data_IF_995039418826
#
_entry.id   IF_995039418826
#
_cell.length_a   1.000
_cell.length_b   1.000
_cell.length_c   1.000
_cell.angle_alpha   90.00
_cell.angle_beta   90.00
_cell.angle_gamma   90.00
#
_symmetry.space_group_name_H-M   'P 1'
#
loop_
_entity.id
_entity.type
_entity.pdbx_description
1 polymer ?
#
# COMPACT_ATOMS: atom_id res chain seq x y z
N UNK A 1 77.56 -53.53 15.89
CA UNK A 1 77.18 -52.01 16.21
C UNK A 1 76.81 -51.20 15.87
N UNK A 2 75.78 -50.55 16.85
CA UNK A 2 74.67 -49.73 16.41
C UNK A 2 73.44 -49.87 15.70
N UNK A 3 72.39 -50.17 16.45
CA UNK A 3 71.02 -50.17 16.14
C UNK A 3 70.42 -48.55 15.96
N UNK A 4 69.71 -48.61 14.37
CA UNK A 4 68.83 -47.62 14.48
C UNK A 4 67.80 -47.44 13.66
N UNK A 5 66.83 -47.26 15.37
CA UNK A 5 65.79 -47.02 15.60
C UNK A 5 64.67 -46.07 14.24
N UNK A 6 63.79 -46.73 13.50
CA UNK A 6 62.98 -46.36 12.77
C UNK A 6 61.52 -46.00 13.58
N UNK A 7 61.34 -44.79 14.04
CA UNK A 7 60.49 -43.90 14.19
C UNK A 7 59.26 -43.98 12.82
N UNK A 8 58.27 -44.42 13.00
CA UNK A 8 57.40 -44.89 12.36
C UNK A 8 55.98 -43.76 12.29
N UNK A 9 55.98 -42.32 11.86
CA UNK A 9 55.45 -41.47 12.32
C UNK A 9 53.71 -41.29 11.05
N UNK A 10 52.93 -42.03 11.66
CA UNK A 10 51.67 -41.83 10.97
C UNK A 10 51.37 -40.45 10.66
N UNK A 11 51.08 -40.44 9.34
CA UNK A 11 49.99 -38.98 9.10
C UNK A 11 48.93 -39.06 9.28
N UNK A 12 48.42 -38.23 9.91
CA UNK A 12 46.79 -38.34 9.84
C UNK A 12 46.59 -37.54 8.86
N UNK A 13 46.07 -37.51 8.14
CA UNK A 13 45.42 -36.75 6.48
C UNK A 13 43.62 -36.54 7.56
N UNK A 14 43.62 -34.99 7.99
CA UNK A 14 42.60 -34.38 8.73
C UNK A 14 42.47 -33.88 7.46
N UNK A 15 40.73 -34.47 6.67
CA UNK A 15 40.26 -33.74 5.54
C UNK A 15 39.26 -32.56 6.11
N UNK A 16 39.70 -31.20 6.27
CA UNK A 16 38.91 -30.06 6.42
C UNK A 16 38.04 -30.52 4.96
N UNK A 17 36.87 -31.03 5.60
CA UNK A 17 35.84 -30.31 4.41
C UNK A 17 35.42 -29.07 5.10
N UNK A 18 35.31 -27.57 4.71
CA UNK A 18 34.71 -26.75 4.51
C UNK A 18 33.69 -26.59 3.87
N UNK A 19 32.51 -27.30 5.10
CA UNK A 19 31.03 -26.85 4.65
C UNK A 19 30.80 -25.52 5.05
N UNK A 20 30.60 -24.38 3.52
CA UNK A 20 30.09 -22.95 3.89
C UNK A 20 28.72 -23.05 3.87
N UNK A 21 28.11 -23.04 5.41
CA UNK A 21 27.41 -22.74 5.86
C UNK A 21 26.45 -21.49 5.05
N UNK A 22 25.60 -21.58 3.67
CA UNK A 22 25.34 -20.65 2.69
C UNK A 22 24.10 -20.64 4.04
N UNK A 23 24.03 -19.71 4.73
CA UNK A 23 23.40 -18.53 6.17
C UNK A 23 22.03 -18.27 4.66
N UNK A 24 21.18 -19.07 5.05
CA UNK A 24 19.83 -18.21 4.44
C UNK A 24 19.59 -17.12 4.97
N UNK A 25 20.05 -16.02 4.12
CA UNK A 25 19.51 -14.87 4.14
C UNK A 25 17.78 -14.75 4.82
N UNK A 26 17.38 -14.77 5.77
CA UNK A 26 15.84 -14.49 6.09
C UNK A 26 15.95 -13.29 5.69
N UNK A 27 14.85 -13.31 4.51
CA UNK A 27 13.99 -11.71 4.30
C UNK A 27 13.29 -11.70 5.37
N UNK A 28 13.23 -10.76 6.03
CA UNK A 28 12.41 -10.53 7.20
C UNK A 28 11.07 -9.88 5.86
N UNK A 29 10.01 -10.07 6.65
CA UNK A 29 9.26 -9.78 5.89
C UNK A 29 9.35 -7.83 5.86
N UNK A 30 9.27 -7.32 4.87
CA UNK A 30 9.49 -5.89 4.72
C UNK A 30 7.93 -5.16 5.21
N UNK A 31 7.92 -5.32 6.13
CA UNK A 31 7.02 -3.67 6.88
C UNK A 31 7.06 -2.84 5.79
N UNK A 32 5.93 -2.68 5.32
CA UNK A 32 5.47 -1.74 4.18
C UNK A 32 5.80 -0.32 4.68
N UNK A 33 6.50 0.63 4.65
CA UNK A 33 7.08 1.64 5.63
C UNK A 33 6.17 2.65 5.30
N UNK A 34 5.79 3.53 5.73
CA UNK A 34 4.42 4.77 5.75
C UNK A 34 4.95 5.17 4.49
N UNK A 35 4.12 5.71 3.59
CA UNK A 35 4.33 6.03 2.19
C UNK A 35 3.96 7.70 2.18
N UNK A 36 4.72 8.52 1.85
CA UNK A 36 4.09 10.18 1.58
C UNK A 36 4.23 10.10 0.26
N UNK A 37 2.97 10.68 -0.51
CA UNK A 37 2.95 11.24 -1.82
C UNK A 37 3.11 12.68 -2.42
N UNK A 38 4.28 13.72 -2.10
CA UNK A 38 4.13 15.02 -1.99
C UNK A 38 4.54 15.64 -3.07
N UNK A 39 4.30 16.20 -3.53
CA UNK A 39 3.96 16.97 -4.87
C UNK A 39 3.64 18.46 -4.99
N UNK A 40 4.22 18.93 -5.90
CA UNK A 40 3.84 20.47 -6.25
C UNK A 40 3.24 20.25 -7.94
N UNK A 41 2.39 21.01 -7.98
CA UNK A 41 1.27 21.05 -9.22
C UNK A 41 0.63 22.72 -9.75
N UNK A 42 0.92 23.03 -10.70
CA UNK A 42 0.72 24.09 -11.11
C UNK A 42 -0.25 24.20 -12.17
N UNK A 43 -0.42 23.19 -13.06
CA UNK A 43 -1.66 23.17 -14.15
C UNK A 43 -2.41 21.98 -13.57
N UNK A 44 -2.79 21.24 -12.52
CA UNK A 44 -3.65 20.20 -12.04
C UNK A 44 -2.48 18.53 -12.41
N UNK A 45 -1.78 18.90 -13.60
CA UNK A 45 -1.09 17.60 -14.16
C UNK A 45 -0.41 16.66 -13.36
N UNK A 46 0.46 17.06 -12.41
CA UNK A 46 1.24 16.58 -11.24
C UNK A 46 0.42 15.94 -10.51
N UNK A 47 -0.64 16.73 -9.69
CA UNK A 47 -1.83 16.58 -8.81
C UNK A 47 -2.60 15.45 -9.19
N UNK A 48 -2.54 15.24 -10.51
CA UNK A 48 -3.64 13.86 -10.97
C UNK A 48 -2.89 12.27 -11.17
N UNK A 49 -1.31 12.69 -11.15
CA UNK A 49 -0.18 11.46 -10.63
C UNK A 49 -0.62 11.38 -9.46
N UNK A 50 -0.47 12.38 -8.56
CA UNK A 50 0.08 12.43 -7.43
C UNK A 50 -0.99 11.70 -6.36
N UNK A 51 -2.49 11.83 -6.96
CA UNK A 51 -3.78 11.25 -6.90
C UNK A 51 -3.61 9.52 -6.93
N UNK A 52 -3.39 9.55 -7.98
CA UNK A 52 -3.09 8.43 -8.61
C UNK A 52 -2.38 7.17 -7.49
N UNK A 53 -0.96 7.70 -7.72
CA UNK A 53 0.15 7.07 -6.74
C UNK A 53 -0.36 7.05 -5.20
N UNK A 54 -1.01 7.39 -4.56
CA UNK A 54 -1.69 7.85 -3.26
C UNK A 54 -2.54 6.43 -2.90
N UNK A 55 -3.34 6.40 -4.27
CA UNK A 55 -4.85 5.38 -4.60
C UNK A 55 -3.83 3.68 -4.18
N UNK A 56 -2.63 3.75 -5.39
CA UNK A 56 -1.68 2.45 -5.12
C UNK A 56 -0.76 2.37 -4.20
N UNK A 57 -0.60 3.21 -3.34
CA UNK A 57 0.12 2.86 -1.89
C UNK A 57 -0.85 2.97 -0.75
N UNK A 58 -2.34 3.62 -0.74
CA UNK A 58 -2.59 3.59 0.14
C UNK A 58 -1.73 5.31 0.87
N UNK A 59 -0.83 5.91 0.60
CA UNK A 59 -0.18 6.65 1.31
C UNK A 59 -0.94 7.92 1.51
N UNK A 60 -0.22 8.93 2.24
CA UNK A 60 -0.64 10.16 2.46
C UNK A 60 -0.35 11.03 1.22
N UNK A 61 -1.29 11.71 1.17
CA UNK A 61 -1.05 12.79 -0.24
C UNK A 61 -0.88 14.43 0.64
N UNK A 62 -0.16 14.69 -0.05
CA UNK A 62 0.76 15.89 0.54
C UNK A 62 0.95 17.03 -0.58
N UNK A 63 0.44 18.34 -0.83
CA UNK A 63 0.49 19.14 -1.74
C UNK A 63 1.46 20.44 -1.27
N UNK A 64 2.69 20.43 -1.87
CA UNK A 64 3.81 21.83 -1.60
C UNK A 64 2.68 22.54 -2.21
N UNK A 65 2.38 23.09 -0.95
CA UNK A 65 1.99 24.42 -1.66
C UNK A 65 2.64 26.01 -1.50
N UNK A 66 3.36 26.51 -1.91
CA UNK A 66 4.09 28.26 -2.03
C UNK A 66 3.42 29.24 -1.02
N UNK A 67 3.87 29.64 -0.48
CA UNK A 67 3.47 31.04 0.25
C UNK A 67 3.03 31.79 -0.55
N UNK A 68 3.65 32.23 -1.68
CA UNK A 68 2.82 33.34 -2.52
C UNK A 68 2.51 32.29 -3.91
N UNK A 69 1.57 32.45 -4.37
CA UNK A 69 1.17 31.37 -5.68
C UNK A 69 1.93 32.04 -6.59
N UNK A 70 2.27 30.91 -7.48
CA UNK A 70 2.85 31.31 -9.23
C UNK A 70 1.79 32.16 -10.17
N UNK A 71 1.86 33.13 -10.58
CA UNK A 71 0.78 33.65 -11.12
C UNK A 71 0.60 33.03 -12.87
N UNK A 72 -0.54 32.96 -13.63
CA UNK A 72 -0.63 32.34 -14.47
C UNK A 72 0.64 32.81 -15.93
N UNK A 73 1.35 33.78 -15.58
CA UNK A 73 2.28 34.48 -16.09
C UNK A 73 3.50 33.48 -16.62
N UNK A 74 3.69 32.60 -15.40
CA UNK A 74 4.82 32.00 -15.28
C UNK A 74 4.59 30.47 -16.17
N UNK A 75 3.37 30.25 -16.91
CA UNK A 75 3.02 29.53 -18.13
C UNK A 75 3.82 29.75 -19.09
N UNK A 76 4.69 30.95 -19.52
CA UNK A 76 5.00 31.38 -20.39
C UNK A 76 6.77 30.99 -20.83
N UNK A 77 7.06 29.33 -20.64
CA UNK A 77 8.63 29.82 -20.73
C UNK A 77 9.49 30.64 -21.41
N UNK A 78 9.23 31.75 -22.35
CA UNK A 78 9.88 32.46 -23.26
C UNK A 78 10.29 33.69 -22.50
N UNK A 79 9.74 34.05 -21.61
CA UNK A 79 9.52 35.51 -20.43
C UNK A 79 10.37 35.22 -19.04
N UNK A 80 11.61 35.76 -19.63
CA UNK A 80 12.79 35.74 -18.22
C UNK A 80 12.43 36.94 -17.25
N UNK A 81 11.31 37.61 -17.52
CA UNK A 81 10.98 38.33 -16.26
C UNK A 81 10.03 38.12 -15.06
N UNK A 82 9.32 36.62 -15.60
CA UNK A 82 8.86 35.85 -14.78
C UNK A 82 9.15 35.25 -13.71
N UNK A 83 8.70 35.12 -12.25
CA UNK A 83 9.49 34.47 -11.08
C UNK A 83 9.55 32.79 -11.23
N UNK A 84 9.04 32.59 -12.13
CA UNK A 84 10.09 31.01 -12.07
C UNK A 84 11.08 30.76 -12.82
N UNK A 85 11.80 31.66 -13.90
CA UNK A 85 12.40 32.04 -14.66
C UNK A 85 13.96 32.34 -13.39
N UNK A 86 12.96 33.78 -13.05
CA UNK A 86 14.46 34.09 -12.07
C UNK A 86 14.88 33.36 -11.32
N UNK A 87 13.61 32.34 -10.49
CA UNK A 87 14.53 31.45 -9.20
C UNK A 87 15.32 30.44 -10.13
N UNK A 88 14.61 29.88 -11.33
CA UNK A 88 15.80 29.09 -11.44
C UNK A 88 16.77 29.17 -12.20
N UNK A 89 17.09 30.52 -12.66
CA UNK A 89 18.35 30.93 -12.91
C UNK A 89 19.23 31.96 -12.04
N UNK A 90 18.69 32.20 -10.96
CA UNK A 90 19.19 32.61 -9.70
C UNK A 90 19.81 34.41 -10.83
N UNK A 91 18.52 34.60 -11.29
CA UNK A 91 19.05 36.40 -12.02
C UNK A 91 17.71 37.00 -10.59
N UNK A 92 17.64 37.38 -9.86
CA UNK A 92 17.08 37.67 -9.00
C UNK A 92 15.32 37.37 -8.13
N UNK A 93 15.61 35.91 -8.19
CA UNK A 93 14.27 35.27 -7.70
C UNK A 93 14.90 34.23 -6.43
N UNK A 94 14.27 34.38 -5.75
CA UNK A 94 14.35 33.66 -4.38
C UNK A 94 14.75 31.64 -5.19
N UNK A 95 15.80 31.72 -4.16
CA UNK A 95 16.79 30.15 -4.64
C UNK A 95 16.14 28.99 -3.50
N UNK A 96 15.39 29.75 -3.14
CA UNK A 96 14.45 28.97 -1.94
C UNK A 96 13.10 29.49 -1.33
N UNK A 97 11.73 29.68 -2.15
CA UNK A 97 10.57 30.18 -2.20
C UNK A 97 9.92 29.71 -1.19
N UNK A 98 9.32 30.19 -0.55
CA UNK A 98 8.62 30.04 0.98
C UNK A 98 7.51 29.08 0.31
N UNK A 99 7.18 28.19 1.21
CA UNK A 99 6.33 27.32 1.68
C UNK A 99 5.32 26.91 2.50
N UNK A 100 3.96 26.98 2.36
CA UNK A 100 3.66 26.80 3.51
C UNK A 100 3.63 25.59 4.10
N UNK A 101 3.61 25.46 5.56
CA UNK A 101 4.59 24.06 6.29
C UNK A 101 2.99 23.48 7.16
N UNK A 102 2.73 22.67 6.76
CA UNK A 102 1.21 21.84 6.96
C UNK A 102 1.63 20.39 7.05
N UNK A 103 3.13 19.85 6.92
CA UNK A 103 3.49 18.33 6.58
C UNK A 103 3.46 18.05 8.53
N UNK A 104 2.85 17.70 9.12
CA UNK A 104 3.10 17.06 10.52
C UNK A 104 4.13 15.93 10.35
N UNK A 105 4.66 15.24 11.10
CA UNK A 105 5.24 14.26 11.57
C UNK A 105 6.45 13.57 10.23
N UNK A 106 7.18 14.52 9.57
CA UNK A 106 8.10 14.02 7.96
C UNK A 106 8.63 12.48 8.89
N UNK A 107 9.27 12.69 9.41
CA UNK A 107 10.28 11.47 10.01
C UNK A 107 9.50 10.18 10.14
N UNK A 108 8.20 9.97 9.88
CA UNK A 108 7.02 9.05 10.22
C UNK A 108 7.12 8.37 9.04
N UNK A 109 7.54 8.60 7.61
CA UNK A 109 7.47 7.86 6.34
C UNK A 109 8.67 7.79 6.05
N UNK A 110 8.75 6.33 5.53
CA UNK A 110 10.14 5.76 5.28
C UNK A 110 10.19 5.95 3.30
N UNK A 111 9.03 5.66 2.84
CA UNK A 111 9.02 5.97 1.14
C UNK A 111 8.51 7.57 1.15
N UNK A 112 8.79 8.01 0.22
CA UNK A 112 8.38 9.47 -0.21
C UNK A 112 8.53 9.35 -1.62
N UNK A 113 7.07 9.70 -2.22
CA UNK A 113 6.98 9.78 -3.71
C UNK A 113 7.05 11.59 -4.31
N UNK A 114 7.91 12.29 -4.94
CA UNK A 114 7.95 13.37 -4.61
C UNK A 114 8.23 13.75 -6.56
N UNK A 115 6.72 14.63 -6.50
CA UNK A 115 6.33 14.71 -7.65
C UNK A 115 6.57 16.65 -7.90
N UNK A 116 6.42 16.50 -9.26
CA UNK A 116 6.78 18.38 -9.62
C UNK A 116 6.77 18.66 -11.49
N UNK A 117 5.87 19.57 -11.73
CA UNK A 117 6.61 19.90 -13.35
C UNK A 117 7.90 20.05 -13.42
N UNK A 118 8.38 19.95 -14.53
CA UNK A 118 9.49 20.39 -15.34
C UNK A 118 9.40 21.88 -15.49
N UNK A 119 10.43 22.65 -14.62
CA UNK A 119 10.37 24.17 -14.91
C UNK A 119 11.93 24.11 -16.03
N UNK A 120 11.93 24.88 -16.77
CA UNK A 120 13.57 25.03 -17.43
C UNK A 120 14.40 23.51 -17.37
N UNK A 121 13.52 22.46 -17.40
CA UNK A 121 14.45 21.62 -17.61
C UNK A 121 15.14 21.16 -15.99
N UNK A 122 14.22 21.37 -15.36
CA UNK A 122 14.75 20.97 -13.67
C UNK A 122 13.30 21.04 -12.68
N UNK A 123 14.00 20.34 -11.75
CA UNK A 123 12.36 20.89 -10.51
C UNK A 123 12.06 22.10 -10.13
N UNK A 124 11.20 23.05 -9.98
CA UNK A 124 10.85 24.31 -9.41
C UNK A 124 11.30 24.54 -7.91
N UNK A 125 11.85 25.48 -7.89
CA UNK A 125 12.83 26.08 -6.28
C UNK A 125 11.80 25.30 -5.52
N UNK A 126 10.66 25.42 -5.11
CA UNK A 126 10.13 24.69 -4.40
C UNK A 126 10.07 23.72 -3.68
N UNK A 127 9.98 22.54 -4.37
CA UNK A 127 10.99 21.42 -4.22
C UNK A 127 11.98 21.36 -3.24
N UNK A 128 12.74 22.17 -3.66
CA UNK A 128 14.20 22.03 -2.70
C UNK A 128 13.78 22.67 -1.48
N UNK A 129 12.86 23.97 -1.39
CA UNK A 129 12.63 23.88 -0.45
C UNK A 129 11.77 23.04 0.80
N UNK A 130 11.18 22.34 0.75
CA UNK A 130 10.39 21.18 0.81
C UNK A 130 10.99 20.33 1.41
N UNK A 131 12.52 20.06 0.20
CA UNK A 131 13.65 19.41 1.27
C UNK A 131 14.68 19.61 1.96
N UNK A 132 14.60 20.77 2.09
CA UNK A 132 15.51 21.39 3.41
C UNK A 132 14.69 21.28 4.47
N UNK A 133 13.22 21.58 4.54
CA UNK A 133 12.33 21.93 5.48
C UNK A 133 12.25 20.45 6.10
N UNK A 134 11.95 19.53 5.14
CA UNK A 134 11.78 18.23 6.15
C UNK A 134 12.17 17.46 5.82
N UNK A 135 13.86 17.34 6.39
CA UNK A 135 14.76 16.67 6.35
C UNK A 135 14.68 14.57 6.22
N UNK A 136 14.61 14.31 5.01
CA UNK A 136 14.54 12.76 4.75
C UNK A 136 15.79 12.27 4.29
N UNK A 137 16.66 12.17 5.60
CA UNK A 137 17.66 11.25 5.68
C UNK A 137 17.37 10.44 5.69
N UNK A 138 18.02 9.73 4.48
CA UNK A 138 18.42 8.30 5.29
C UNK A 138 16.97 7.29 4.65
N UNK A 139 15.67 8.31 4.19
CA UNK A 139 14.63 7.63 3.62
C UNK A 139 14.77 7.73 2.03
N UNK A 140 13.63 6.91 1.81
CA UNK A 140 13.86 6.60 0.16
C UNK A 140 12.95 7.48 -0.52
N UNK A 141 13.25 8.14 -1.20
CA UNK A 141 12.67 9.20 -1.78
C UNK A 141 13.03 8.74 -3.84
N UNK A 142 11.93 8.81 -4.35
CA UNK A 142 11.18 8.55 -5.83
C UNK A 142 11.07 9.68 -6.49
N UNK A 143 11.53 10.54 -7.49
CA UNK A 143 10.93 11.56 -7.74
C UNK A 143 9.98 11.46 -8.72
N UNK A 144 8.70 11.92 -9.19
CA UNK A 144 7.63 12.05 -10.58
C UNK A 144 7.74 13.16 -11.12
N UNK A 145 7.56 12.79 -12.34
CA UNK A 145 7.90 14.63 -13.13
C UNK A 145 6.89 14.47 -14.11
N UNK A 146 6.05 15.67 -14.15
CA UNK A 146 5.34 15.68 -15.06
C UNK A 146 5.86 17.06 -16.39
N UNK A 147 5.83 17.09 -17.40
CA UNK A 147 6.47 17.62 -18.72
C UNK A 147 5.87 17.32 -20.19
N UNK A 148 5.53 18.40 -20.75
CA UNK A 148 4.98 18.50 -22.13
C UNK A 148 6.10 17.85 -23.28
N UNK A 149 7.49 18.15 -22.88
CA UNK A 149 8.66 17.79 -23.47
C UNK A 149 9.93 16.97 -22.81
N UNK A 150 10.53 17.70 -21.91
CA UNK A 150 11.32 17.30 -20.97
C UNK A 150 11.58 16.08 -20.32
N UNK A 151 12.26 15.40 -20.31
CA UNK A 151 13.20 14.48 -19.62
C UNK A 151 12.86 14.17 -18.60
N UNK A 152 13.24 13.23 -17.44
CA UNK A 152 13.45 13.77 -16.05
C UNK A 152 15.19 13.43 -15.54
N UNK A 153 16.04 13.47 -16.69
CA UNK A 153 17.40 12.84 -16.31
C UNK A 153 18.15 14.38 -15.72
N UNK A 154 17.65 15.39 -15.55
CA UNK A 154 18.19 16.41 -15.02
C UNK A 154 17.82 16.89 -13.74
N UNK A 155 16.64 15.85 -13.70
CA UNK A 155 16.22 16.04 -11.70
C UNK A 155 16.72 15.00 -11.31
N UNK A 156 16.46 13.57 -11.52
CA UNK A 156 17.30 12.61 -11.49
C UNK A 156 19.28 13.03 -11.28
N UNK A 157 19.65 14.09 -11.78
CA UNK A 157 20.83 14.26 -11.43
C UNK A 157 21.10 15.04 -10.27
N UNK A 158 20.02 16.40 -10.64
CA UNK A 158 20.50 17.35 -9.50
C UNK A 158 19.76 17.13 -8.07
N UNK A 159 18.72 16.29 -8.11
CA UNK A 159 18.28 16.46 -6.47
C UNK A 159 19.39 15.26 -5.51
N UNK A 160 19.97 14.44 -5.84
CA UNK A 160 20.47 13.02 -5.33
C UNK A 160 22.25 14.06 -5.14
N UNK A 161 22.59 15.14 -6.31
CA UNK A 161 23.53 15.53 -6.12
C UNK A 161 23.50 16.38 -4.82
N UNK A 162 22.24 17.32 -4.79
CA UNK A 162 22.38 18.30 -3.76
C UNK A 162 21.77 18.19 -2.61
N UNK A 163 21.57 16.82 -1.99
CA UNK A 163 21.13 15.71 -1.10
C UNK A 163 21.08 14.90 -0.73
N UNK A 164 22.92 14.64 -0.95
CA UNK A 164 23.44 12.80 -0.90
C UNK A 164 22.80 11.96 0.49
N UNK A 165 22.60 12.56 1.16
CA UNK A 165 22.00 11.52 2.44
C UNK A 165 20.38 10.90 1.97
N UNK A 166 19.52 11.20 1.24
CA UNK A 166 18.85 10.79 0.76
C UNK A 166 18.94 9.53 0.10
N UNK A 167 18.28 8.39 -0.10
CA UNK A 167 17.81 7.17 -0.58
C UNK A 167 17.19 7.36 -1.91
N UNK A 168 18.26 8.03 -2.46
CA UNK A 168 17.39 8.31 -4.03
C UNK A 168 16.99 7.07 -4.87
N UNK A 169 16.14 6.82 -5.61
CA UNK A 169 15.34 6.08 -6.64
C UNK A 169 15.45 6.63 -7.66
N UNK A 170 15.82 6.03 -9.04
CA UNK A 170 15.22 6.82 -10.83
C UNK A 170 13.93 6.99 -10.29
N UNK A 171 13.58 8.40 -10.90
CA UNK A 171 12.30 8.45 -10.82
C UNK A 171 11.91 8.57 -12.55
N UNK A 172 10.64 8.76 -12.91
CA UNK A 172 10.30 8.65 -13.81
C UNK A 172 9.06 9.89 -14.39
N UNK A 173 9.30 10.42 -15.43
CA UNK A 173 8.36 10.91 -16.48
C UNK A 173 7.03 10.03 -16.48
N UNK A 174 6.32 10.80 -16.07
CA UNK A 174 4.60 9.94 -16.29
C UNK A 174 3.99 10.17 -17.23
N UNK A 175 3.86 11.40 -18.36
CA UNK A 175 2.94 12.24 -19.26
C UNK A 175 3.02 10.52 -20.41
N UNK A 176 1.56 10.24 -20.65
CA UNK A 176 1.68 9.04 -21.58
C UNK A 176 1.83 7.83 -20.79
N UNK A 177 2.03 7.43 -19.55
CA UNK A 177 2.00 5.99 -18.82
C UNK A 177 0.50 6.00 -19.07
N UNK A 178 0.19 4.36 -19.14
CA UNK A 178 -1.05 3.80 -18.83
C UNK A 178 -1.21 3.73 -17.32
N UNK A 179 -2.20 3.63 -16.90
CA UNK A 179 -2.62 3.12 -15.57
C UNK A 179 -1.49 1.76 -14.88
N UNK A 180 -1.85 0.33 -15.68
CA UNK A 180 -1.37 -0.14 -15.78
C UNK A 180 0.27 -0.65 -15.17
N UNK A 181 1.02 0.33 -16.18
CA UNK A 181 2.44 0.56 -16.17
C UNK A 181 2.68 1.62 -15.30
N UNK A 182 1.82 2.60 -14.82
CA UNK A 182 2.17 3.43 -13.47
C UNK A 182 2.03 2.56 -11.91
N UNK A 183 0.86 1.55 -12.47
CA UNK A 183 0.95 0.47 -10.60
C UNK A 183 1.96 -0.16 -10.73
N UNK A 184 2.39 -0.29 -11.88
CA UNK A 184 3.74 -1.57 -11.52
C UNK A 184 5.12 -1.43 -11.47
N UNK A 185 5.22 0.02 -11.74
CA UNK A 185 6.04 1.24 -11.62
C UNK A 185 6.38 1.34 -10.08
N UNK A 186 4.95 2.20 -9.10
CA UNK A 186 4.75 2.29 -7.97
C UNK A 186 5.41 1.48 -7.22
N UNK A 187 4.81 0.44 -6.99
CA UNK A 187 4.84 -1.16 -6.38
C UNK A 187 6.02 -1.83 -6.46
N UNK A 188 6.85 -1.22 -7.60
CA UNK A 188 8.47 -1.79 -7.37
C UNK A 188 8.84 -1.41 -6.38
N UNK A 189 8.79 -0.51 -5.77
CA UNK A 189 9.79 0.37 -4.54
C UNK A 189 8.69 0.62 -3.60
N UNK A 190 7.52 0.19 -3.21
CA UNK A 190 6.76 -0.19 -1.82
C UNK A 190 6.42 -1.74 -1.45
N UNK A 191 6.39 -2.33 -2.73
CA UNK A 191 6.48 -3.66 -2.28
C UNK A 191 4.99 -3.95 -2.86
N UNK A 192 4.33 -4.60 -3.18
CA UNK A 192 2.85 -5.05 -3.23
C UNK A 192 2.48 -5.22 -1.61
N UNK A 193 2.28 -4.14 -1.22
CA UNK A 193 0.64 -3.88 0.10
C UNK A 193 -0.11 -5.59 -0.15
N UNK A 194 0.47 -6.56 0.33
CA UNK A 194 -0.11 -7.94 -0.06
C UNK A 194 -2.02 -7.56 1.03
N UNK A 195 -2.76 -7.19 0.37
CA UNK A 195 -3.69 -7.12 0.86
C UNK A 195 -4.35 -8.04 1.21
N UNK A 196 -4.75 -8.23 2.27
CA UNK A 196 -5.42 -9.37 3.35
C UNK A 196 -6.98 -9.52 3.27
N UNK A 197 -7.16 -10.64 2.84
CA UNK A 197 -8.81 -10.48 2.96
C UNK A 197 -9.19 -11.98 3.32
N UNK A 198 -10.06 -11.84 4.86
CA UNK A 198 -10.40 -12.87 5.51
C UNK A 198 -11.95 -13.60 4.99
N UNK A 199 -11.71 -15.14 4.80
CA UNK A 199 -13.06 -15.42 4.52
C UNK A 199 -13.76 -16.74 5.68
N UNK A 200 -14.66 -16.62 6.13
CA UNK A 200 -15.22 -17.28 7.35
C UNK A 200 -16.56 -18.23 6.28
N UNK A 201 -16.41 -19.39 7.01
CA UNK A 201 -16.98 -20.87 6.89
C UNK A 201 -17.42 -21.59 8.03
N UNK A 202 -18.37 -21.92 7.90
CA UNK A 202 -18.87 -22.41 9.64
C UNK A 202 -18.23 -22.19 10.82
N UNK A 203 -17.88 -20.42 11.12
CA UNK A 203 -17.46 -19.77 11.75
C UNK A 203 -15.81 -20.18 11.95
N UNK A 204 -15.28 -20.82 10.71
CA UNK A 204 -13.86 -21.10 10.50
C UNK A 204 -13.32 -19.87 9.89
N UNK A 205 -12.42 -18.91 10.11
CA UNK A 205 -11.56 -18.17 9.19
C UNK A 205 -10.60 -18.42 8.82
N UNK A 206 -10.38 -18.60 7.87
CA UNK A 206 -9.08 -18.13 7.07
C UNK A 206 -8.25 -16.96 6.37
N UNK A 207 -7.49 -16.86 5.48
CA UNK A 207 -6.80 -15.70 5.28
C UNK A 207 -6.52 -16.28 3.73
N UNK A 208 -6.24 -15.08 3.07
CA UNK A 208 -6.00 -14.79 1.74
C UNK A 208 -5.35 -13.52 1.34
N UNK A 209 -4.32 -13.64 0.33
CA UNK A 209 -3.33 -12.89 0.07
C UNK A 209 -4.51 -12.26 -1.26
N UNK A 210 -4.53 -11.25 -1.24
CA UNK A 210 -4.75 -10.70 -2.76
C UNK A 210 -4.30 -10.62 -3.57
N UNK A 211 -4.33 -10.17 -4.89
CA UNK A 211 -3.75 -9.60 -6.11
C UNK A 211 -4.00 -8.18 -6.12
N UNK A 212 -3.31 -7.53 -7.03
CA UNK A 212 -3.58 -5.64 -7.21
C UNK A 212 -4.23 -6.27 -8.47
N UNK A 213 -5.23 -5.45 -8.48
CA UNK A 213 -6.12 -5.24 -9.85
C UNK A 213 -6.95 -4.42 -9.52
N UNK A 214 -7.99 -3.96 -10.62
CA UNK A 214 -9.02 -3.09 -10.14
C UNK A 214 -10.50 -3.39 -10.04
N UNK A 215 -10.25 -5.40 -10.21
CA UNK A 215 -11.58 -5.46 -9.69
C UNK A 215 -11.34 -5.95 -7.64
N UNK A 216 -9.89 -6.28 -7.66
CA UNK A 216 -9.80 -6.21 -6.19
C UNK A 216 -9.65 -4.81 -5.09
N UNK A 217 -10.07 -4.35 -5.80
CA UNK A 217 -9.41 -2.48 -5.52
C UNK A 217 -11.26 -2.08 -5.48
N UNK A 218 -11.85 -2.00 -5.77
CA UNK A 218 -13.15 -2.50 -6.10
C UNK A 218 -14.14 -3.27 -4.97
N UNK A 219 -13.37 -4.63 -4.81
CA UNK A 219 -14.30 -5.46 -3.76
C UNK A 219 -13.70 -5.05 -2.15
N UNK A 220 -12.27 -4.76 -2.20
CA UNK A 220 -11.60 -3.94 -1.29
C UNK A 220 -12.13 -2.65 -0.55
N UNK A 221 -12.88 -2.09 -1.44
CA UNK A 221 -13.95 -0.36 -1.40
C UNK A 221 -15.00 -0.59 -0.59
N UNK A 222 -15.53 -2.22 -1.24
CA UNK A 222 -17.30 -2.29 -0.66
C UNK A 222 -17.02 -3.12 0.44
N UNK A 223 -15.83 -3.99 0.88
CA UNK A 223 -15.46 -4.37 1.68
C UNK A 223 -15.10 -3.40 3.13
N UNK A 224 -14.63 -2.23 2.95
CA UNK A 224 -14.46 -1.13 4.09
C UNK A 224 -15.60 -0.87 4.54
N UNK A 225 -16.76 -0.40 3.46
CA UNK A 225 -18.49 -0.49 4.04
C UNK A 225 -18.85 -1.44 5.01
N UNK A 226 -18.71 -2.43 4.86
CA UNK A 226 -19.21 -3.71 5.84
C UNK A 226 -18.44 -5.22 4.96
N UNK A 227 -19.04 -6.35 6.06
CA UNK A 227 -18.94 -7.37 5.48
C UNK A 227 -19.68 -7.99 4.03
N UNK A 228 -19.39 -8.70 3.50
CA UNK A 228 -19.87 -9.51 2.13
C UNK A 228 -19.93 -10.51 2.85
N UNK A 229 -21.55 -11.40 2.66
CA UNK A 229 -21.94 -12.87 2.75
C UNK A 229 -22.98 -13.44 1.87
N UNK A 230 -22.95 -14.58 1.03
CA UNK A 230 -23.32 -15.07 0.01
C UNK A 230 -23.35 -16.40 0.71
N UNK A 231 -24.15 -17.05 -0.16
CA UNK A 231 -24.39 -18.47 -0.53
C UNK A 231 -23.19 -19.29 -1.36
N UNK A 232 -22.19 -19.81 -1.37
CA UNK A 232 -21.61 -20.98 -2.30
C UNK A 232 -21.92 -22.52 -2.57
N UNK A 233 -21.91 -23.34 -3.80
CA UNK A 233 -22.59 -24.17 -3.80
C UNK A 233 -21.78 -24.35 -4.47
N UNK A 234 -21.58 -26.25 -4.99
CA UNK A 234 -20.45 -26.77 -5.94
C UNK A 234 -20.52 -26.52 -7.11
N UNK A 235 -20.02 -26.36 -8.47
CA UNK A 235 -20.02 -26.79 -9.23
C UNK A 235 -18.52 -27.20 -9.65
N UNK A 236 -19.13 -28.22 -10.97
CA UNK A 236 -17.98 -29.40 -11.71
C UNK A 236 -17.22 -30.02 -10.94
N UNK A 237 -16.82 -30.11 -9.38
CA UNK A 237 -16.21 -30.97 -8.37
C UNK A 237 -14.97 -30.04 -8.76
N UNK A 238 -14.54 -28.63 -8.84
CA UNK A 238 -13.45 -27.80 -8.45
C UNK A 238 -13.66 -26.72 -8.09
N UNK A 239 -14.84 -26.34 -7.84
CA UNK A 239 -14.83 -24.92 -6.70
C UNK A 239 -16.26 -24.81 -6.32
N UNK A 240 -16.12 -23.93 -5.27
CA UNK A 240 -17.09 -23.57 -4.36
C UNK A 240 -17.60 -22.25 -5.00
N UNK A 241 -18.82 -22.04 -5.56
CA UNK A 241 -19.08 -20.66 -6.04
C UNK A 241 -20.24 -20.24 -5.74
N UNK A 242 -20.65 -18.59 -5.66
CA UNK A 242 -21.89 -18.09 -5.37
C UNK A 242 -22.16 -16.26 -5.47
N UNK A 243 -22.75 -15.56 -5.83
CA UNK A 243 -23.23 -14.27 -6.00
C UNK A 243 -22.72 -13.53 -4.84
N UNK A 244 -21.99 -12.31 -5.05
CA UNK A 244 -21.52 -11.72 -4.11
C UNK A 244 -22.77 -10.74 -4.05
N UNK A 245 -23.88 -10.50 -4.73
CA UNK A 245 -25.03 -8.90 -4.38
C UNK A 245 -24.31 -7.81 -5.60
N UNK A 246 -23.15 -7.76 -5.68
CA UNK A 246 -22.19 -6.36 -6.47
C UNK A 246 -21.71 -7.09 -7.50
N UNK A 247 -21.53 -5.69 -9.23
CA UNK A 247 -20.57 -6.23 -10.05
C UNK A 247 -19.45 -5.18 -9.37
N UNK A 248 -18.34 -6.19 -10.03
CA UNK A 248 -16.72 -5.32 -10.13
C UNK A 248 -16.00 -5.64 -11.62
N UNK A 249 -15.48 -4.25 -11.67
CA UNK A 249 -14.39 -4.60 -12.88
C UNK A 249 -13.90 -6.39 -13.13
N UNK A 250 -13.61 -6.40 -14.13
CA UNK A 250 -13.31 -7.83 -14.74
C UNK A 250 -11.77 -7.40 -15.16
N UNK A 251 -10.69 -7.85 -14.95
CA UNK A 251 -9.64 -8.10 -15.08
C UNK A 251 -9.36 -9.92 -15.78
N UNK A 252 -9.89 -9.97 -16.93
CA UNK A 252 -9.89 -11.41 -17.61
C UNK A 252 -8.91 -11.78 -18.03
N UNK A 253 -7.61 -12.77 -17.94
CA UNK A 253 -6.86 -13.41 -18.47
C UNK A 253 -7.17 -14.65 -18.20
N UNK A 254 -6.09 -15.87 -19.13
CA UNK A 254 -6.26 -16.65 -19.56
C UNK A 254 -5.34 -17.38 -18.41
N UNK A 255 -6.44 -18.11 -17.23
CA UNK A 255 -5.98 -18.66 -16.14
C UNK A 255 -6.06 -20.00 -15.82
N UNK A 256 -4.73 -20.87 -15.15
CA UNK A 256 -4.91 -22.42 -15.05
C UNK A 256 -4.88 -22.26 -13.46
N UNK A 257 -6.48 -22.35 -13.01
CA UNK A 257 -6.61 -22.46 -11.78
C UNK A 257 -6.08 -23.28 -10.59
N UNK A 258 -5.63 -23.42 -9.35
CA UNK A 258 -5.06 -24.08 -8.72
C UNK A 258 -5.78 -24.47 -7.12
N UNK A 259 -5.81 -24.96 -6.18
CA UNK A 259 -6.35 -25.35 -4.90
C UNK A 259 -5.87 -23.84 -4.52
N UNK A 260 -7.37 -23.59 -3.87
CA UNK A 260 -7.22 -22.07 -3.04
C UNK A 260 -6.96 -20.93 -4.04
N UNK A 261 -7.05 -20.63 -5.22
CA UNK A 261 -7.16 -19.57 -6.06
C UNK A 261 -8.90 -19.29 -5.56
N UNK A 262 -8.85 -17.67 -5.66
CA UNK A 262 -9.70 -17.03 -5.87
C UNK A 262 -10.44 -16.55 -6.83
N UNK A 263 -11.26 -16.64 -7.35
CA UNK A 263 -11.47 -15.89 -8.97
C UNK A 263 -13.03 -15.34 -8.39
N UNK A 264 -12.73 -14.19 -9.68
CA UNK A 264 -14.01 -13.13 -9.75
C UNK A 264 -14.85 -13.61 -10.89
N UNK A 265 -15.81 -14.54 -11.20
CA UNK A 265 -16.30 -14.98 -12.36
C UNK A 265 -17.52 -13.95 -13.10
N UNK A 266 -17.92 -13.71 -14.13
CA UNK A 266 -18.73 -12.67 -14.24
C UNK A 266 -18.70 -11.41 -14.48
N UNK A 267 -17.81 -10.80 -13.07
CA UNK A 267 -17.86 -9.66 -12.34
C UNK A 267 -18.72 -9.21 -11.37
N UNK A 268 -19.49 -10.36 -11.05
CA UNK A 268 -20.42 -10.77 -9.37
C UNK A 268 -20.05 -11.99 -9.06
N UNK A 269 -19.68 -13.13 -9.44
CA UNK A 269 -19.48 -14.72 -8.48
C UNK A 269 -18.22 -14.28 -7.91
N UNK A 270 -18.07 -14.95 -7.17
CA UNK A 270 -16.35 -15.20 -6.15
C UNK A 270 -16.81 -17.19 -6.13
N UNK A 271 -15.74 -17.76 -6.51
CA UNK A 271 -15.19 -18.89 -6.64
C UNK A 271 -14.28 -19.20 -5.79
N UNK A 272 -14.38 -20.06 -5.03
CA UNK A 272 -13.06 -20.88 -4.23
C UNK A 272 -12.82 -22.15 -4.50
N UNK A 273 -11.40 -21.77 -5.51
CA UNK A 273 -11.03 -23.28 -6.20
C UNK A 273 -10.43 -24.14 -5.31
N UNK A 274 -11.07 -25.41 -5.50
CA UNK A 274 -10.23 -26.26 -4.41
C UNK A 274 -9.60 -27.77 -5.55
N UNK A 275 -10.06 -27.50 -6.59
CA UNK A 275 -9.29 -28.39 -7.65
C UNK A 275 -9.14 -27.56 -8.90
N UNK A 276 -8.34 -28.31 -9.92
CA UNK A 276 -7.98 -27.23 -11.45
C UNK A 276 -9.11 -27.01 -12.24
N UNK A 277 -8.96 -26.19 -12.85
CA UNK A 277 -9.65 -25.53 -14.20
C UNK A 277 -8.94 -24.51 -15.16
N UNK A 278 -9.41 -24.59 -16.11
CA UNK A 278 -8.56 -23.62 -17.27
C UNK A 278 -9.76 -22.54 -17.90
N UNK A 279 -9.51 -21.32 -17.60
CA UNK A 279 -10.55 -20.49 -18.55
C UNK A 279 -10.28 -18.96 -18.19
N UNK A 280 -11.00 -18.21 -18.88
CA UNK A 280 -10.36 -16.96 -19.06
C UNK A 280 -11.13 -15.88 -18.10
N UNK A 281 -10.26 -16.18 -16.80
CA UNK A 281 -10.52 -15.20 -15.63
C UNK A 281 -10.30 -13.99 -14.60
N UNK A 282 -11.27 -13.44 -14.19
CA UNK A 282 -10.09 -12.25 -12.92
C UNK A 282 -10.12 -13.02 -11.79
N UNK A 283 -8.42 -13.14 -11.43
CA UNK A 283 -8.03 -13.25 -10.23
C UNK A 283 -7.92 -12.68 -9.17
N UNK A 284 -8.67 -13.07 -7.69
CA UNK A 284 -8.59 -11.73 -6.74
C UNK A 284 -7.55 -12.52 -5.57
N UNK A 285 -7.36 -13.25 -5.56
CA UNK A 285 -5.94 -13.70 -4.98
C UNK A 285 -6.10 -15.24 -4.69
N UNK A 286 -5.45 -15.78 -3.48
CA UNK A 286 -5.34 -16.89 -2.96
C UNK A 286 -5.19 -17.46 -1.91
N UNK A 287 -5.73 -18.41 -1.35
CA UNK A 287 -5.73 -18.69 0.42
C UNK A 287 -4.67 -19.27 0.82
N UNK A 288 -4.10 -18.19 2.13
CA UNK A 288 -2.91 -18.82 2.72
C UNK A 288 -2.43 -20.19 3.66
N UNK A 289 -1.50 -20.47 2.85
CA UNK A 289 -1.14 -21.84 3.89
C UNK A 289 -2.01 -22.97 4.07
N UNK A 290 -2.81 -23.23 3.33
CA UNK A 290 -3.74 -23.93 3.30
C UNK A 290 -3.39 -25.21 2.48
N UNK A 291 -3.48 -26.60 2.55
CA UNK A 291 -3.44 -27.51 1.37
C UNK A 291 -4.62 -28.01 0.64
N UNK A 292 -4.45 -29.11 -0.64
CA UNK A 292 -5.79 -28.93 -1.21
C UNK A 292 -6.43 -29.41 -0.34
N UNK A 293 -6.14 -31.11 0.63
CA UNK A 293 -6.99 -31.70 1.28
C UNK A 293 -8.02 -30.56 2.85
N UNK A 294 -7.14 -29.66 2.88
CA UNK A 294 -7.71 -28.78 4.04
C UNK A 294 -8.53 -27.51 3.46
N UNK A 295 -8.63 -27.15 1.98
CA UNK A 295 -9.34 -26.44 1.43
C UNK A 295 -10.32 -27.40 1.04
N UNK A 296 -10.38 -28.41 0.49
CA UNK A 296 -11.69 -29.39 0.24
C UNK A 296 -12.57 -29.66 1.61
N UNK A 297 -11.77 -30.03 2.45
CA UNK A 297 -12.72 -30.32 3.98
C UNK A 297 -13.19 -28.67 4.70
N UNK A 298 -12.55 -27.19 4.37
CA UNK A 298 -13.36 -26.67 4.80
C UNK A 298 -14.61 -25.59 4.16
N UNK A 299 -14.33 -26.28 2.56
CA UNK A 299 -15.77 -25.48 1.99
C UNK A 299 -16.42 -26.93 1.60
N UNK A 300 -16.44 -27.69 2.33
CA UNK A 300 -17.02 -29.03 1.92
C UNK A 300 -17.42 -29.55 0.61
N UNK A 301 -16.38 -29.53 0.21
CA UNK A 301 -16.28 -29.74 -1.54
C UNK A 301 -17.23 -31.16 -1.54
N UNK A 302 -17.97 -31.06 -2.67
CA UNK A 302 -19.45 -32.28 -2.85
C UNK A 302 -20.21 -32.03 -2.64
N UNK A 303 -20.20 -31.25 -1.25
CA UNK A 303 -21.59 -30.97 -0.02
C UNK A 303 -22.18 -30.10 -0.75
N UNK A 304 -22.94 -30.22 0.92
CA UNK A 304 -24.18 -29.00 1.07
C UNK A 304 -23.32 -27.27 0.46
N UNK A 305 -24.32 -26.77 0.19
CA UNK A 305 -23.84 -25.33 0.15
C UNK A 305 -23.55 -24.89 1.47
N UNK A 306 -22.59 -24.12 1.24
CA UNK A 306 -21.87 -22.78 2.55
C UNK A 306 -22.19 -21.45 2.49
N UNK A 307 -22.38 -21.06 3.60
CA UNK A 307 -22.39 -19.70 3.89
C UNK A 307 -21.03 -19.15 4.01
N UNK A 308 -20.68 -17.85 3.12
CA UNK A 308 -18.92 -17.58 3.08
C UNK A 308 -19.37 -16.05 3.37
N UNK A 309 -18.54 -15.70 4.47
CA UNK A 309 -18.27 -14.15 5.18
C UNK A 309 -17.21 -13.58 4.23
N UNK A 310 -17.04 -12.56 3.77
CA UNK A 310 -15.75 -11.54 3.69
C UNK A 310 -15.62 -10.78 4.33
N UNK A 311 -14.70 -10.13 4.53
CA UNK A 311 -14.16 -9.24 5.91
C UNK A 311 -12.37 -9.25 4.82
N UNK A 312 -12.05 -7.59 5.37
CA UNK A 312 -10.71 -6.73 5.29
C UNK A 312 -10.57 -7.03 6.86
N UNK A 313 -10.94 -6.86 7.76
CA UNK A 313 -10.57 -6.82 9.10
C UNK A 313 -10.48 -8.13 9.38
N UNK A 314 -9.25 -8.68 10.55
CA UNK A 314 -9.44 -9.46 11.40
C UNK A 314 -10.74 -9.83 12.76
N UNK A 315 -10.78 -10.99 12.37
CA UNK A 315 -12.21 -11.02 13.90
C UNK A 315 -11.60 -10.60 15.66
N UNK A 316 -10.10 -10.93 15.25
CA UNK A 316 -8.82 -10.23 16.79
C UNK A 316 -8.82 -9.27 16.47
N UNK A 317 -9.14 -8.26 15.86
CA UNK A 317 -8.36 -7.03 15.97
C UNK A 317 -10.21 -6.59 16.48
N UNK A 318 -11.40 -6.89 15.54
CA UNK A 318 -12.47 -6.35 16.44
C UNK A 318 -12.83 -6.67 17.91
N UNK A 319 -12.30 -7.89 18.34
CA UNK A 319 -12.00 -8.05 19.72
C UNK A 319 -11.73 -7.58 20.58
N UNK A 320 -10.14 -7.08 19.66
CA UNK A 320 -9.67 -6.06 20.28
C UNK A 320 -9.67 -4.96 20.95
N UNK A 321 -10.50 -4.47 19.60
CA UNK A 321 -10.97 -2.56 19.55
C UNK A 321 -12.35 -3.05 20.92
N UNK A 322 -13.47 -3.54 20.73
CA UNK A 322 -14.28 -3.64 21.76
C UNK A 322 -13.71 -3.65 23.12
N UNK A 323 -12.35 -4.47 23.33
CA UNK A 323 -12.26 -4.83 24.59
C UNK A 323 -11.36 -3.45 24.93
N UNK A 324 -10.70 -2.34 24.24
CA UNK A 324 -10.30 -1.32 24.32
C UNK A 324 -11.28 -0.24 24.66
N UNK A 325 -12.73 -0.64 23.99
CA UNK A 325 -13.44 0.53 24.63
C UNK A 325 -14.45 -0.03 26.16
N UNK A 326 -13.84 -1.41 26.68
CA UNK A 326 -14.49 -1.75 27.60
C UNK A 326 -13.38 -1.59 28.63
N UNK A 327 -12.00 -0.80 28.86
CA UNK A 327 -11.44 -0.64 29.86
C UNK A 327 -11.18 0.59 30.43
N UNK A 328 -11.98 1.45 29.83
CA UNK A 328 -12.18 2.75 30.69
C UNK A 328 -13.43 3.14 31.95
N UNK A 329 -13.64 1.73 32.41
CA UNK A 329 -14.73 1.75 33.36
C UNK A 329 -14.39 2.69 34.72
N UNK A 330 -13.67 3.73 34.79
CA UNK A 330 -13.35 4.48 35.84
C UNK A 330 -14.25 5.92 35.81
N UNK A 331 -15.11 6.04 34.68
CA UNK A 331 -15.86 7.25 34.28
C UNK A 331 -16.73 6.86 33.82
N UNK A 332 -18.10 6.52 34.92
CA UNK A 332 -19.13 6.65 34.38
C UNK A 332 -19.83 7.91 34.13
N UNK A 333 -19.56 8.74 32.84
CA UNK A 333 -20.46 9.08 31.98
C UNK A 333 -21.75 9.10 31.54
N UNK A 334 -22.84 10.02 31.76
CA UNK A 334 -24.10 9.79 31.22
C UNK A 334 -24.30 10.43 29.74
N UNK A 335 -24.65 9.75 29.33
CA UNK A 335 -24.75 10.50 27.51
C UNK A 335 -26.23 10.88 26.82
N UNK A 336 -26.37 11.68 26.69
CA UNK A 336 -27.84 12.06 25.92
C UNK A 336 -28.13 10.53 24.95
N UNK A 337 -29.24 10.53 24.37
CA UNK A 337 -29.60 9.79 23.31
C UNK A 337 -28.93 9.96 21.97
N UNK A 338 -28.30 11.67 21.78
CA UNK A 338 -27.57 11.86 20.62
C UNK A 338 -26.00 11.76 20.57
N UNK A 339 -25.51 10.99 21.57
CA UNK A 339 -24.26 10.23 22.30
C UNK A 339 -23.82 11.60 23.13
N UNK A 340 -23.68 12.59 23.10
CA UNK A 340 -23.19 13.75 23.66
C UNK A 340 -23.17 13.35 25.33
N UNK A 341 -21.99 13.74 26.08
CA UNK A 341 -22.34 14.04 27.31
C UNK A 341 -22.91 14.98 28.05
N UNK A 342 -23.97 13.95 28.77
CA UNK A 342 -25.16 14.38 29.73
C UNK A 342 -24.65 15.82 30.54
N UNK A 343 -24.80 17.18 30.60
CA UNK A 343 -24.42 17.99 31.41
C UNK A 343 -25.31 17.80 32.80
N UNK A 344 -24.79 17.97 34.03
CA UNK A 344 -25.01 18.72 35.22
C UNK A 344 -26.12 19.26 35.17
N UNK A 345 -27.65 18.62 35.76
CA UNK A 345 -28.88 18.75 35.50
C UNK A 345 -29.73 18.58 34.21
N UNK A 346 -28.99 17.83 33.62
CA UNK A 346 -30.12 17.43 32.20
C UNK A 346 -30.95 17.00 32.50
N UNK A 347 -32.36 17.04 32.21
CA UNK A 347 -33.32 16.21 32.27
C UNK A 347 -34.14 15.91 31.22
N UNK A 348 -34.45 14.65 31.22
CA UNK A 348 -34.38 13.53 29.51
C UNK A 348 -33.79 12.06 29.79
N UNK A 349 -34.05 11.24 28.61
CA UNK A 349 -33.51 10.45 28.47
C UNK A 349 -32.14 10.21 28.85
N UNK A 350 -31.21 9.70 28.94
CA UNK A 350 -29.63 9.50 29.24
C UNK A 350 -29.44 7.76 28.96
N UNK A 351 -28.33 7.26 28.63
CA UNK A 351 -27.68 5.88 28.51
C UNK A 351 -26.46 5.76 28.95
N UNK A 352 -26.60 5.50 31.08
CA UNK A 352 -25.84 5.05 31.82
C UNK A 352 -25.73 3.50 31.58
N UNK A 353 -24.33 3.49 31.64
CA UNK A 353 -23.78 1.91 31.77
C UNK A 353 -24.51 1.35 30.57
N UNK A 354 -25.09 1.33 28.83
CA UNK A 354 -25.69 0.82 28.39
C UNK A 354 -27.26 0.85 28.34
N UNK A 355 -27.58 1.40 29.41
CA UNK A 355 -29.27 1.39 29.46
C UNK A 355 -29.61 2.60 29.53
N UNK A 356 -30.89 2.88 29.08
CA UNK A 356 -31.55 3.80 28.87
C UNK A 356 -32.12 3.82 30.35
N UNK A 357 -32.17 5.16 30.65
CA UNK A 357 -32.73 5.79 31.97
C UNK A 357 -33.32 7.01 31.90
N UNK A 358 -34.54 7.39 32.54
CA UNK A 358 -35.37 8.83 32.42
C UNK A 358 -34.55 9.42 33.72
N UNK A 359 -34.08 10.64 33.50
CA UNK A 359 -33.22 11.79 34.82
C UNK A 359 -34.15 13.02 34.58
#
# INVERSE_FOLDING_TARGET
MRQILMILTAMMLTCCSSESEVKAQETQPSSSGKVLVAYFSFTSNTKAFAEKIAEITGGDLYEIVPEVAYGSENSNYYDQSTRAYKEQYNTGGEQRPAIRETLENASQYDVVFLGSPIWYGKSPRVILTFLDKYAFKGKTVIPFVTSASSGISNVNSELPSTYSDINWKEGRRLNGVSDADLRTWVQSFVGTTTQKMYLTIGGVTKTATLVSNSSTEALVAQLQQGNITYEAHDYGNFEKVGPLGYTFPENNEQINTVPGDLILYQGSNLCIYYDTNSWNFTRIGKLDNMTQADIKTWVNAGGDNVTVTLSITDKADEASSISQVRTDESQSNDYTLQGTLAQAGYKGIIIKKGKKVIK
#
